data_IF_582412133187
#
_entry.id   IF_582412133187
#
_cell.length_a   1.000
_cell.length_b   1.000
_cell.length_c   1.000
_cell.angle_alpha   90.00
_cell.angle_beta   90.00
_cell.angle_gamma   90.00
#
_symmetry.space_group_name_H-M   'P 1'
#
loop_
_entity.id
_entity.type
_entity.pdbx_description
1 polymer ?
#
# COMPACT_ATOMS: atom_id res chain seq x y z
N UNK A 1 6.36 25.23 -31.29
CA UNK A 1 6.66 24.42 -32.03
C UNK A 1 6.77 23.01 -30.45
N UNK A 2 6.50 21.98 -30.81
CA UNK A 2 5.29 21.58 -31.00
C UNK A 2 4.66 20.41 -29.97
N UNK A 3 3.33 20.57 -29.85
CA UNK A 3 2.36 19.17 -29.55
C UNK A 3 2.33 18.07 -30.10
N UNK A 4 3.35 17.48 -30.27
CA UNK A 4 3.01 16.26 -32.16
C UNK A 4 3.34 15.65 -31.48
N UNK A 5 4.21 14.89 -30.23
CA UNK A 5 4.82 14.42 -30.42
C UNK A 5 4.74 13.20 -29.12
N UNK A 6 3.42 13.79 -28.05
CA UNK A 6 3.25 12.44 -27.16
C UNK A 6 1.65 11.60 -28.15
N UNK A 7 1.22 11.80 -28.90
CA UNK A 7 0.22 10.83 -29.18
C UNK A 7 0.46 9.97 -30.19
N UNK A 8 1.33 9.75 -31.16
CA UNK A 8 1.88 8.59 -31.35
C UNK A 8 2.41 7.38 -30.53
N UNK A 9 2.86 7.53 -29.49
CA UNK A 9 3.44 6.19 -28.47
C UNK A 9 1.91 5.36 -28.02
N UNK A 10 1.13 6.14 -27.77
CA UNK A 10 0.06 5.83 -27.17
C UNK A 10 -0.37 4.79 -28.49
N UNK A 11 -0.81 4.58 -29.76
CA UNK A 11 -1.14 3.96 -30.77
C UNK A 11 -0.59 2.89 -31.27
N UNK A 12 0.68 3.04 -30.91
CA UNK A 12 1.69 2.04 -31.00
C UNK A 12 1.80 0.61 -30.10
N UNK A 13 1.11 1.07 -28.89
CA UNK A 13 1.45 0.00 -27.76
C UNK A 13 0.06 -0.90 -27.82
N UNK A 14 -0.93 -0.85 -28.60
CA UNK A 14 -2.04 -1.92 -29.15
C UNK A 14 -1.99 -3.01 -29.48
N UNK A 15 -0.84 -3.13 -30.36
CA UNK A 15 -0.27 -4.24 -31.10
C UNK A 15 0.46 -5.49 -29.99
N UNK A 16 1.21 -5.51 -28.69
CA UNK A 16 1.96 -6.11 -28.61
C UNK A 16 1.36 -7.00 -27.46
N UNK A 17 0.08 -7.15 -27.44
CA UNK A 17 -0.69 -8.05 -26.99
C UNK A 17 -1.40 -9.13 -26.82
N UNK A 18 -0.90 -10.10 -28.25
CA UNK A 18 -1.49 -11.34 -28.06
C UNK A 18 -0.74 -12.23 -27.24
N UNK A 19 -1.05 -12.55 -26.15
CA UNK A 19 -0.64 -13.70 -25.19
C UNK A 19 -0.75 -15.14 -25.89
N UNK A 20 0.19 -15.74 -26.10
CA UNK A 20 -0.07 -16.95 -26.93
C UNK A 20 -0.89 -18.19 -25.67
N UNK A 21 -1.95 -18.47 -26.16
CA UNK A 21 -3.25 -19.34 -25.72
C UNK A 21 -2.50 -20.61 -25.12
N UNK A 22 -1.61 -20.67 -24.50
CA UNK A 22 -1.16 -22.04 -23.95
C UNK A 22 -2.25 -22.34 -22.63
N UNK A 23 -2.67 -23.47 -22.62
CA UNK A 23 -3.78 -24.18 -21.80
C UNK A 23 -3.46 -23.85 -20.59
N UNK A 24 -4.06 -23.68 -19.92
CA UNK A 24 -3.87 -23.78 -17.93
C UNK A 24 -3.80 -22.68 -17.95
N UNK A 25 -4.54 -21.72 -18.12
CA UNK A 25 -5.45 -20.56 -16.94
C UNK A 25 -6.16 -21.04 -16.02
N UNK A 26 -5.72 -21.72 -15.30
CA UNK A 26 -6.77 -21.79 -13.82
C UNK A 26 -7.49 -20.46 -13.65
N UNK A 27 -8.42 -19.97 -14.32
CA UNK A 27 -9.04 -18.75 -14.07
C UNK A 27 -9.43 -18.90 -12.81
N UNK A 28 -9.46 -18.21 -11.68
CA UNK A 28 -9.78 -17.84 -10.50
C UNK A 28 -10.92 -17.23 -10.26
N UNK A 29 -11.73 -18.19 -11.39
CA UNK A 29 -13.25 -18.83 -11.37
C UNK A 29 -13.36 -19.95 -10.53
N UNK A 30 -13.84 -19.88 -9.44
CA UNK A 30 -14.66 -21.22 -9.17
C UNK A 30 -15.93 -21.47 -9.85
N UNK A 31 -16.00 -22.93 -9.65
CA UNK A 31 -17.21 -23.34 -10.64
C UNK A 31 -18.21 -23.20 -9.63
N UNK A 32 -19.05 -22.59 -10.87
CA UNK A 32 -20.62 -22.57 -9.92
C UNK A 32 -21.42 -23.72 -9.58
N UNK A 33 -21.39 -24.03 -8.04
CA UNK A 33 -22.06 -25.06 -7.40
C UNK A 33 -23.07 -24.42 -6.78
N UNK A 34 -24.57 -24.54 -7.41
CA UNK A 34 -25.90 -24.09 -6.91
C UNK A 34 -25.87 -22.57 -7.37
N UNK A 35 -25.54 -22.05 -8.81
CA UNK A 35 -25.94 -20.76 -9.23
C UNK A 35 -25.23 -19.71 -8.16
N UNK A 36 -24.70 -20.01 -6.92
CA UNK A 36 -23.78 -18.54 -6.11
C UNK A 36 -22.83 -18.66 -6.15
N UNK A 37 -21.77 -17.55 -6.73
CA UNK A 37 -20.60 -17.50 -6.74
C UNK A 37 -20.20 -17.30 -5.37
N UNK A 38 -19.30 -18.18 -5.50
CA UNK A 38 -18.45 -18.66 -4.18
C UNK A 38 -17.15 -17.42 -3.98
N UNK A 39 -16.79 -16.86 -4.94
CA UNK A 39 -15.67 -16.12 -5.34
C UNK A 39 -16.04 -14.82 -5.63
N UNK A 40 -16.19 -13.41 -4.99
CA UNK A 40 -16.50 -12.28 -5.33
C UNK A 40 -15.21 -11.58 -5.67
N UNK A 41 -14.76 -11.25 -6.73
CA UNK A 41 -14.05 -10.35 -7.41
C UNK A 41 -14.08 -9.10 -8.00
N UNK A 42 -15.24 -8.50 -8.44
CA UNK A 42 -15.92 -7.26 -8.94
C UNK A 42 -17.14 -6.95 -8.31
N UNK A 43 -17.18 -6.90 -7.30
CA UNK A 43 -18.04 -6.12 -5.67
C UNK A 43 -18.86 -7.26 -5.73
N UNK A 44 -20.02 -6.76 -4.63
CA UNK A 44 -21.36 -7.53 -4.84
C UNK A 44 -22.65 -6.91 -5.31
N UNK A 45 -22.24 -6.35 -5.97
CA UNK A 45 -23.21 -5.11 -6.80
C UNK A 45 -24.73 -4.54 -5.79
N UNK A 46 -23.69 -3.80 -4.21
CA UNK A 46 -24.84 -3.06 -3.42
C UNK A 46 -24.00 -1.99 -2.77
N UNK A 47 -23.23 -1.29 -4.17
CA UNK A 47 -22.67 0.04 -4.20
C UNK A 47 -23.49 1.03 -3.39
N UNK A 48 -24.56 1.13 -3.83
CA UNK A 48 -25.78 2.69 -3.52
C UNK A 48 -26.21 2.54 -2.55
N UNK A 49 -26.53 0.90 -2.36
CA UNK A 49 -27.05 0.69 -0.91
C UNK A 49 -26.21 0.90 0.52
N UNK A 50 -24.99 1.37 0.01
CA UNK A 50 -23.57 1.00 1.53
C UNK A 50 -23.32 2.57 1.29
N UNK A 51 -23.51 3.59 0.23
CA UNK A 51 -22.93 4.72 -0.29
C UNK A 51 -23.20 5.91 0.95
N UNK A 52 -24.41 6.03 1.44
CA UNK A 52 -24.64 6.54 2.25
C UNK A 52 -24.15 6.47 3.61
N UNK A 53 -23.70 5.30 4.19
CA UNK A 53 -23.33 4.89 5.33
C UNK A 53 -21.76 4.90 4.79
N UNK A 54 -21.10 4.86 3.77
CA UNK A 54 -19.46 5.16 3.83
C UNK A 54 -19.23 6.70 3.62
N UNK A 55 -20.07 7.44 3.34
CA UNK A 55 -20.11 9.12 3.12
C UNK A 55 -20.34 9.25 4.92
N UNK A 56 -21.11 8.85 5.78
CA UNK A 56 -21.21 9.06 6.99
C UNK A 56 -20.17 9.01 7.96
N UNK A 57 -19.31 7.67 7.61
CA UNK A 57 -18.16 7.12 8.25
C UNK A 57 -17.38 7.69 8.03
N UNK A 58 -16.87 8.12 6.41
CA UNK A 58 -15.50 8.64 6.03
C UNK A 58 -15.20 9.45 5.42
N UNK A 59 -16.55 10.92 5.27
CA UNK A 59 -16.24 11.78 4.82
C UNK A 59 -16.18 12.89 5.33
N UNK A 60 -15.91 14.16 5.05
CA UNK A 60 -15.33 15.72 5.96
C UNK A 60 -15.98 16.42 4.95
N UNK A 61 -16.94 17.33 5.63
CA UNK A 61 -17.39 18.40 5.06
C UNK A 61 -16.20 19.63 4.96
N UNK A 62 -15.15 20.03 6.14
CA UNK A 62 -14.20 20.57 6.06
C UNK A 62 -13.05 20.45 5.14
N UNK A 63 -12.89 18.93 4.64
CA UNK A 63 -11.87 18.55 4.01
C UNK A 63 -12.35 18.82 2.06
N UNK A 64 -13.48 18.93 2.15
CA UNK A 64 -14.11 18.84 0.71
C UNK A 64 -14.02 21.00 0.65
N UNK A 65 -14.22 21.53 1.56
CA UNK A 65 -14.61 23.04 1.56
C UNK A 65 -12.71 23.73 1.00
N UNK A 66 -12.02 22.38 1.75
CA UNK A 66 -10.60 22.82 1.58
C UNK A 66 -10.35 22.82 0.21
N UNK A 67 -10.78 21.47 -0.36
CA UNK A 67 -10.44 21.33 -1.34
C UNK A 67 -10.39 22.21 -2.77
N UNK A 68 -12.07 22.92 -2.43
CA UNK A 68 -12.75 23.94 -3.32
C UNK A 68 -11.62 25.02 -3.13
N UNK A 69 -10.81 25.31 -1.93
CA UNK A 69 -10.59 26.60 -1.73
C UNK A 69 -8.85 26.44 -1.74
N UNK A 70 -8.18 25.98 -2.57
CA UNK A 70 -7.25 26.02 -3.46
C UNK A 70 -6.19 25.54 -1.97
N UNK A 71 -6.68 24.21 -1.42
CA UNK A 71 -6.10 23.43 0.01
C UNK A 71 -5.54 24.17 0.95
N UNK A 72 -6.17 25.39 1.34
CA UNK A 72 -5.19 26.03 2.46
C UNK A 72 -6.41 26.61 3.29
N UNK A 73 -5.89 26.69 4.39
CA UNK A 73 -6.80 27.63 5.64
C UNK A 73 -6.24 28.56 6.04
N UNK A 74 -6.56 29.86 6.14
CA UNK A 74 -6.05 30.94 6.77
C UNK A 74 -6.77 31.76 7.64
N UNK A 75 -6.42 31.71 8.85
CA UNK A 75 -7.13 32.54 10.31
C UNK A 75 -6.38 33.36 10.94
N UNK A 76 -6.25 34.05 10.96
CA UNK A 76 -5.15 35.05 11.88
C UNK A 76 -4.12 35.35 11.50
N UNK A 77 -3.06 34.57 12.20
CA UNK A 77 -1.70 34.11 12.55
C UNK A 77 -1.10 32.80 12.50
N UNK A 78 -2.36 32.05 11.28
CA UNK A 78 -2.32 30.61 11.19
C UNK A 78 -2.45 30.28 10.06
N UNK A 79 -1.43 29.76 9.34
CA UNK A 79 -2.25 29.34 8.14
C UNK A 79 -1.65 27.49 7.61
N UNK A 80 -3.04 27.27 7.48
CA UNK A 80 -2.18 25.39 7.28
C UNK A 80 -2.46 25.50 5.69
N UNK A 81 -1.79 24.19 4.90
CA UNK A 81 -1.44 24.00 3.70
C UNK A 81 -2.04 22.51 3.48
N UNK A 82 -3.01 21.90 3.08
CA UNK A 82 -3.29 20.71 2.83
C UNK A 82 -2.60 20.50 1.38
N UNK A 83 -1.45 18.93 1.02
CA UNK A 83 -1.45 18.71 -0.04
C UNK A 83 -2.34 18.45 -0.90
N UNK A 84 -2.13 18.77 -2.54
CA UNK A 84 -2.75 18.44 -3.53
C UNK A 84 -3.39 17.17 -3.79
N UNK A 85 -2.55 16.03 -3.18
CA UNK A 85 -3.26 14.36 -2.75
C UNK A 85 -2.35 13.97 -1.61
N UNK A 86 -4.36 13.53 -1.21
CA UNK A 86 -3.79 13.09 0.53
C UNK A 86 -5.61 11.90 0.61
N UNK A 87 -4.88 11.24 1.44
CA UNK A 87 -6.11 10.35 2.17
C UNK A 87 -6.30 9.39 1.10
N UNK A 88 -7.82 8.59 1.32
CA UNK A 88 -7.91 7.66 0.65
C UNK A 88 -7.51 7.16 -1.08
N UNK A 89 -6.56 6.18 -1.21
CA UNK A 89 -6.59 5.99 -2.34
C UNK A 89 -7.45 5.11 -3.19
N UNK A 90 -7.79 4.79 -4.95
CA UNK A 90 -9.22 4.19 -5.28
C UNK A 90 -8.62 2.43 -4.49
N UNK A 91 -7.86 2.22 -4.55
CA UNK A 91 -7.50 0.42 -3.92
C UNK A 91 -8.15 0.52 -3.01
N UNK A 92 -8.16 1.62 -1.51
CA UNK A 92 -8.55 1.33 -0.54
C UNK A 92 -9.65 1.33 -0.11
N UNK A 93 -10.08 2.94 -1.46
CA UNK A 93 -11.59 3.26 -1.16
C UNK A 93 -12.56 2.20 -1.54
N UNK A 94 -12.13 1.24 -2.54
CA UNK A 94 -12.75 -0.13 -3.45
C UNK A 94 -13.11 -1.20 -2.33
N UNK A 95 -11.26 -1.38 -1.51
CA UNK A 95 -11.94 -2.19 -0.21
C UNK A 95 -12.64 -2.19 0.78
N UNK A 96 -13.03 -0.74 0.81
CA UNK A 96 -13.26 -0.89 1.83
C UNK A 96 -15.31 -1.00 2.00
N UNK A 97 -15.42 -0.14 0.53
CA UNK A 97 -16.65 -0.08 -0.05
C UNK A 97 -17.25 -1.76 -0.34
N UNK A 98 -16.43 -2.39 -0.52
CA UNK A 98 -16.46 -4.20 -1.08
C UNK A 98 -17.08 -4.54 0.85
N UNK A 99 -15.89 -4.00 1.44
CA UNK A 99 -16.23 -4.86 3.23
C UNK A 99 -17.67 -4.22 3.70
N UNK A 100 -18.27 -3.12 3.25
CA UNK A 100 -19.56 -2.69 3.68
C UNK A 100 -20.31 -3.72 2.85
N UNK A 101 -20.27 -3.53 1.46
CA UNK A 101 -21.23 -4.19 0.52
C UNK A 101 -21.40 -5.86 0.91
N UNK A 102 -20.05 -6.24 1.77
CA UNK A 102 -20.11 -8.24 2.36
C UNK A 102 -20.85 -8.11 3.72
N UNK A 103 -21.01 -7.48 4.44
CA UNK A 103 -22.07 -7.24 5.88
C UNK A 103 -22.98 -6.95 4.98
N UNK A 104 -23.75 -5.83 4.24
CA UNK A 104 -24.74 -5.97 3.75
C UNK A 104 -25.35 -7.02 3.01
N UNK A 105 -24.87 -7.65 2.47
CA UNK A 105 -25.01 -9.46 1.49
C UNK A 105 -25.43 -10.12 2.22
N UNK A 106 -24.41 -10.18 2.93
CA UNK A 106 -24.63 -11.66 4.23
C UNK A 106 -24.67 -11.10 5.74
N UNK A 107 -25.70 -10.49 5.81
CA UNK A 107 -26.19 -9.93 7.39
C UNK A 107 -26.05 -10.94 8.53
N UNK A 108 -26.79 -12.34 8.24
CA UNK A 108 -26.46 -13.47 9.04
C UNK A 108 -25.26 -13.94 9.05
N UNK A 109 -24.66 -14.55 8.68
CA UNK A 109 -23.26 -15.06 8.14
C UNK A 109 -22.17 -14.67 9.03
N UNK A 110 -21.00 -15.60 9.62
CA UNK A 110 -20.48 -14.79 10.30
C UNK A 110 -19.26 -14.41 8.90
N UNK A 111 -18.19 -13.38 9.01
CA UNK A 111 -17.56 -12.57 8.01
C UNK A 111 -16.01 -12.32 8.52
N UNK A 112 -15.17 -12.70 7.97
CA UNK A 112 -13.70 -12.60 8.60
C UNK A 112 -12.88 -11.78 7.82
N UNK A 113 -11.88 -11.30 8.36
CA UNK A 113 -11.04 -10.49 7.33
C UNK A 113 -9.79 -11.74 7.57
N UNK A 114 -8.85 -12.19 6.47
CA UNK A 114 -7.21 -13.05 6.87
C UNK A 114 -6.54 -11.95 7.63
N UNK A 115 -6.75 -10.71 7.61
CA UNK A 115 -6.39 -9.76 8.09
C UNK A 115 -6.42 -8.00 8.27
N UNK A 116 -5.72 -6.89 8.74
CA UNK A 116 -6.13 -5.77 7.97
C UNK A 116 -6.27 -5.77 7.17
N UNK A 117 -7.96 -4.72 7.02
CA UNK A 117 -8.03 -4.75 5.09
C UNK A 117 -7.22 -3.52 4.40
N UNK A 118 -6.74 -2.65 5.73
CA UNK A 118 -5.74 -1.79 5.35
C UNK A 118 -5.33 -1.39 6.78
N UNK A 119 -3.83 -0.60 6.87
CA UNK A 119 -3.33 0.11 7.53
C UNK A 119 -4.04 1.02 8.38
N UNK A 120 -5.10 1.11 8.87
CA UNK A 120 -5.70 2.19 9.45
C UNK A 120 -6.60 1.80 10.67
N UNK A 121 -6.36 2.38 11.83
CA UNK A 121 -6.95 1.80 13.02
C UNK A 121 -8.27 1.93 12.96
N UNK A 122 -8.99 3.00 12.45
CA UNK A 122 -10.36 3.93 12.75
C UNK A 122 -11.28 2.77 12.16
N UNK A 123 -10.76 2.38 10.64
CA UNK A 123 -11.37 1.79 9.54
C UNK A 123 -11.46 0.39 9.99
N UNK A 124 -10.55 -0.57 11.03
CA UNK A 124 -10.46 -1.69 11.44
C UNK A 124 -11.38 -1.81 12.36
N UNK A 125 -11.35 -0.92 13.28
CA UNK A 125 -12.16 -0.87 14.38
C UNK A 125 -13.70 -0.75 13.93
N UNK A 126 -14.06 0.34 13.11
CA UNK A 126 -15.19 0.11 12.55
C UNK A 126 -15.55 -1.20 11.79
N UNK A 127 -14.75 -2.06 11.27
CA UNK A 127 -15.58 -3.46 10.51
C UNK A 127 -15.47 -4.71 11.69
N UNK A 128 -14.93 -4.26 13.00
CA UNK A 128 -15.71 -4.69 14.20
C UNK A 128 -16.58 -4.91 14.32
N UNK A 129 -16.95 -3.39 14.73
CA UNK A 129 -18.07 -2.83 15.44
C UNK A 129 -19.05 -3.39 14.47
N UNK A 130 -19.16 -3.56 13.11
CA UNK A 130 -20.07 -3.97 11.98
C UNK A 130 -20.08 -5.64 12.22
N UNK A 131 -19.03 -6.13 13.47
CA UNK A 131 -19.16 -7.97 13.31
C UNK A 131 -18.32 -8.58 12.42
N UNK A 132 -17.51 -8.08 12.32
CA UNK A 132 -16.50 -8.35 11.29
C UNK A 132 -15.58 -8.70 12.10
N UNK A 133 -14.76 -10.08 11.99
CA UNK A 133 -13.99 -10.54 12.56
C UNK A 133 -12.38 -11.12 12.09
N UNK A 134 -11.27 -10.89 12.21
CA UNK A 134 -9.66 -10.71 12.05
C UNK A 134 -9.01 -12.22 12.68
N UNK A 135 -8.95 -12.81 11.46
CA UNK A 135 -7.86 -13.89 11.42
C UNK A 135 -6.62 -14.14 12.04
N UNK A 136 -6.29 -12.75 12.11
CA UNK A 136 -4.67 -12.78 12.29
C UNK A 136 -4.56 -10.98 12.71
N UNK A 137 -3.07 -11.12 13.05
CA UNK A 137 -2.70 -9.31 13.46
C UNK A 137 -3.46 -9.15 14.97
N UNK A 138 -3.02 -8.00 14.84
CA UNK A 138 -3.44 -7.60 16.16
C UNK A 138 -5.07 -6.72 16.60
N UNK A 139 -5.71 -7.36 15.75
CA UNK A 139 -7.42 -7.43 15.93
C UNK A 139 -8.18 -9.01 15.62
N UNK A 140 -6.99 -9.80 15.60
CA UNK A 140 -7.78 -11.54 15.87
C UNK A 140 -8.08 -11.70 17.54
N UNK A 141 -9.12 -12.04 17.59
CA UNK A 141 -10.12 -12.58 18.62
C UNK A 141 -9.12 -14.42 19.14
N UNK A 142 -8.31 -14.86 18.44
CA UNK A 142 -7.53 -15.71 18.39
C UNK A 142 -8.06 -17.44 17.13
N UNK A 143 -9.20 -16.70 16.91
CA UNK A 143 -10.02 -17.81 15.42
C UNK A 143 -8.84 -17.75 14.21
N UNK A 144 -8.33 -18.67 13.73
CA UNK A 144 -7.58 -19.38 12.81
C UNK A 144 -8.63 -19.44 12.11
N UNK A 145 -7.68 -19.92 9.99
CA UNK A 145 -8.37 -20.40 9.11
C UNK A 145 -9.06 -21.77 9.34
N UNK A 146 -8.04 -22.67 10.23
CA UNK A 146 -8.54 -24.31 10.70
C UNK A 146 -10.11 -23.98 11.58
N UNK A 147 -10.67 -22.61 11.98
CA UNK A 147 -11.57 -22.91 12.59
C UNK A 147 -12.70 -21.92 11.78
N UNK A 148 -12.48 -22.28 10.82
CA UNK A 148 -13.78 -21.63 9.33
C UNK A 148 -14.50 -23.04 9.02
N UNK A 149 -15.96 -22.47 8.41
CA UNK A 149 -16.76 -23.25 8.34
C UNK A 149 -17.15 -23.20 6.81
N UNK A 150 -17.64 -24.55 5.86
CA UNK A 150 -17.79 -23.96 4.91
C UNK A 150 -19.52 -22.51 4.79
N UNK A 151 -19.34 -22.04 3.97
CA UNK A 151 -19.95 -20.56 4.48
C UNK A 151 -19.70 -19.38 4.74
N UNK A 152 -18.24 -19.56 5.62
CA UNK A 152 -18.01 -18.43 6.13
C UNK A 152 -17.55 -17.78 4.98
N UNK A 153 -17.98 -16.04 5.17
CA UNK A 153 -17.43 -15.37 4.20
C UNK A 153 -16.12 -14.41 4.48
N UNK A 154 -15.17 -14.15 4.01
CA UNK A 154 -13.79 -14.30 4.37
C UNK A 154 -13.23 -13.18 3.42
N UNK A 155 -13.07 -12.09 3.76
CA UNK A 155 -12.85 -11.03 3.06
C UNK A 155 -11.22 -11.06 2.69
N UNK A 156 -10.50 -11.04 1.64
CA UNK A 156 -9.38 -10.87 1.51
C UNK A 156 -9.19 -9.43 1.18
N UNK A 157 -7.49 -8.88 2.09
CA UNK A 157 -7.69 -7.54 2.30
C UNK A 157 -7.12 -6.62 0.84
N UNK A 158 -6.97 -5.35 1.23
CA UNK A 158 -6.33 -4.55 -0.18
C UNK A 158 -4.68 -5.21 -0.69
N UNK A 159 -4.35 -5.68 0.98
CA UNK A 159 -2.71 -6.09 0.06
C UNK A 159 -2.44 -7.65 -0.64
N UNK A 160 -3.82 -8.65 -0.74
CA UNK A 160 -3.67 -9.76 -1.10
C UNK A 160 -3.59 -10.55 0.12
N UNK A 161 -3.53 -11.96 -0.51
CA UNK A 161 -3.45 -12.97 0.58
C UNK A 161 -1.97 -14.17 -0.03
N UNK A 162 -1.25 -14.53 0.25
CA UNK A 162 -0.64 -15.66 0.00
C UNK A 162 -1.32 -16.78 -0.78
N UNK A 163 -0.46 -17.62 -1.61
CA UNK A 163 -1.33 -18.80 -2.33
C UNK A 163 -2.00 -19.79 -1.78
N UNK A 164 -1.00 -20.19 -0.64
CA UNK A 164 -1.56 -21.24 0.36
C UNK A 164 -2.78 -20.57 1.09
N UNK A 165 -2.75 -19.49 1.41
CA UNK A 165 -4.17 -18.86 1.94
C UNK A 165 -5.39 -19.08 1.65
N UNK A 166 -4.75 -18.21 0.72
CA UNK A 166 -6.03 -18.48 -0.96
C UNK A 166 -6.54 -19.98 -0.95
N UNK A 167 -5.65 -20.98 -1.06
CA UNK A 167 -5.93 -22.35 -1.54
C UNK A 167 -6.76 -22.98 -0.41
N UNK A 168 -6.33 -23.08 0.62
CA UNK A 168 -7.00 -23.42 2.44
C UNK A 168 -8.19 -22.63 2.34
N UNK A 169 -8.29 -21.46 1.95
CA UNK A 169 -9.80 -20.68 2.08
C UNK A 169 -11.00 -21.45 1.15
N UNK A 170 -10.04 -22.14 -0.27
CA UNK A 170 -10.97 -22.47 -0.89
C UNK A 170 -11.62 -23.66 -0.86
N UNK A 171 -10.37 -24.35 -0.56
CA UNK A 171 -10.77 -26.15 -0.07
C UNK A 171 -11.43 -26.15 1.19
N UNK A 172 -11.65 -24.92 1.89
CA UNK A 172 -12.64 -25.25 3.11
C UNK A 172 -14.20 -24.62 2.78
N UNK A 173 -14.04 -24.24 1.47
CA UNK A 173 -15.38 -24.45 1.19
C UNK A 173 -16.34 -22.17 1.64
N UNK A 174 -14.86 -21.66 2.11
CA UNK A 174 -15.72 -20.49 1.89
C UNK A 174 -15.99 -19.61 1.20
N UNK A 175 -16.79 -18.73 1.14
CA UNK A 175 -17.20 -17.89 0.70
C UNK A 175 -16.24 -16.53 0.62
N UNK A 176 -15.34 -16.11 -1.12
CA UNK A 176 -14.53 -15.47 -1.00
C UNK A 176 -14.28 -13.85 -1.29
N UNK A 177 -14.54 -12.89 -1.07
CA UNK A 177 -14.58 -11.41 -1.52
C UNK A 177 -13.41 -11.22 -1.75
N UNK A 178 -13.05 -10.90 -2.99
CA UNK A 178 -11.65 -10.55 -3.23
C UNK A 178 -11.56 -9.03 -3.55
N UNK A 179 -10.68 -7.96 -2.29
CA UNK A 179 -10.46 -6.82 -2.27
C UNK A 179 -9.09 -6.26 -3.08
N UNK A 180 -8.54 -7.25 -2.95
CA UNK A 180 -7.25 -6.93 -3.52
C UNK A 180 -6.32 -6.03 -4.95
N UNK A 181 -5.93 -4.46 -4.24
CA UNK A 181 -6.21 -3.70 -5.16
C UNK A 181 -5.35 -3.91 -6.52
N UNK A 182 -5.90 -3.21 -7.48
CA UNK A 182 -5.56 -3.57 -8.73
C UNK A 182 -3.96 -3.01 -9.16
N UNK A 183 -3.31 -2.61 -7.97
CA UNK A 183 -2.08 -2.28 -8.17
C UNK A 183 -0.87 -3.38 -7.98
N UNK A 184 -1.23 -3.83 -6.83
CA UNK A 184 -1.04 -5.41 -6.06
C UNK A 184 -1.02 -6.50 -7.22
N UNK A 185 -2.31 -6.41 -7.51
CA UNK A 185 -2.66 -7.79 -8.68
C UNK A 185 -2.04 -7.53 -10.00
N UNK A 186 -1.06 -6.32 -10.47
CA UNK A 186 -0.46 -6.22 -11.91
C UNK A 186 1.24 -6.17 -11.10
N UNK A 187 1.40 -6.11 -9.75
CA UNK A 187 2.89 -6.83 -9.66
C UNK A 187 2.75 -8.16 -9.50
N UNK A 188 1.34 -8.92 -9.18
CA UNK A 188 1.41 -10.25 -8.85
C UNK A 188 1.75 -10.87 -10.64
N UNK A 189 0.94 -10.11 -11.36
CA UNK A 189 0.82 -10.75 -13.12
C UNK A 189 2.60 -10.74 -13.61
N UNK A 190 3.70 -9.94 -12.90
CA UNK A 190 4.58 -9.84 -13.26
C UNK A 190 5.45 -10.63 -12.45
N UNK A 191 5.48 -10.92 -11.13
CA UNK A 191 5.97 -11.86 -10.64
C UNK A 191 5.92 -13.53 -11.07
N UNK A 192 4.46 -13.63 -11.32
CA UNK A 192 4.12 -14.94 -11.80
C UNK A 192 4.59 -14.95 -13.27
N UNK A 193 5.06 -14.27 -14.05
CA UNK A 193 5.49 -13.81 -15.24
C UNK A 193 7.04 -14.42 -15.04
N UNK A 194 7.71 -13.53 -14.69
CA UNK A 194 8.98 -14.02 -14.45
C UNK A 194 9.36 -15.52 -13.85
N UNK A 195 8.46 -15.61 -13.02
CA UNK A 195 8.71 -17.39 -12.70
C UNK A 195 8.12 -18.70 -13.97
N UNK A 196 7.25 -18.40 -14.44
CA UNK A 196 6.97 -18.77 -16.13
C UNK A 196 7.74 -18.80 -16.88
N UNK A 197 8.68 -17.53 -16.83
CA UNK A 197 9.51 -17.66 -18.03
C UNK A 197 10.69 -17.75 -17.02
N UNK A 198 11.64 -18.98 -16.15
CA UNK A 198 12.64 -19.06 -15.49
C UNK A 198 13.62 -17.56 -15.09
N UNK A 199 12.55 -17.00 -14.52
CA UNK A 199 13.71 -15.52 -13.69
C UNK A 199 13.28 -16.11 -12.34
N UNK A 200 14.13 -15.27 -11.68
CA UNK A 200 13.83 -15.28 -10.13
C UNK A 200 13.04 -13.90 -9.72
N UNK A 201 12.25 -13.68 -9.27
CA UNK A 201 11.90 -12.45 -8.70
C UNK A 201 12.38 -11.70 -7.87
N UNK A 202 13.44 -10.52 -8.12
CA UNK A 202 14.27 -9.73 -7.13
C UNK A 202 12.67 -8.53 -6.56
N UNK A 203 12.35 -8.69 -5.30
CA UNK A 203 11.42 -8.07 -4.74
C UNK A 203 11.41 -7.00 -3.86
N UNK A 204 11.38 -5.29 -4.37
CA UNK A 204 12.15 -4.58 -2.93
C UNK A 204 11.11 -4.34 -2.58
N UNK A 205 11.03 -4.54 -0.90
CA UNK A 205 9.70 -4.55 -0.45
C UNK A 205 10.08 -4.80 1.45
N UNK A 206 9.07 -5.25 2.39
CA UNK A 206 9.35 -5.41 3.73
C UNK A 206 9.23 -6.86 3.47
N UNK A 207 9.89 -7.90 4.00
CA UNK A 207 9.91 -9.45 4.28
C UNK A 207 8.54 -9.65 4.93
N UNK A 208 8.49 -8.99 5.75
CA UNK A 208 7.73 -9.52 6.70
C UNK A 208 5.88 -8.69 6.43
N UNK A 209 5.88 -7.84 5.30
CA UNK A 209 4.70 -6.76 5.49
C UNK A 209 3.62 -7.66 4.44
N UNK A 210 2.57 -8.16 4.43
CA UNK A 210 1.60 -8.78 4.33
C UNK A 210 1.83 -8.97 2.44
N UNK A 211 1.72 -7.83 1.26
CA UNK A 211 1.66 -7.25 0.75
C UNK A 211 3.04 -8.03 -0.01
N UNK A 212 4.34 -7.90 0.43
CA UNK A 212 5.37 -8.43 0.15
C UNK A 212 5.32 -10.17 0.41
N UNK A 213 4.51 -10.88 1.18
CA UNK A 213 4.54 -12.46 1.48
C UNK A 213 3.31 -12.58 0.24
N UNK A 214 2.45 -11.78 0.14
CA UNK A 214 1.26 -12.08 -1.23
C UNK A 214 1.60 -12.20 -2.06
N UNK A 215 3.01 -11.31 -2.09
CA UNK A 215 3.29 -10.92 -3.87
C UNK A 215 4.25 -12.16 -4.12
N UNK A 216 5.08 -12.20 -3.31
CA UNK A 216 6.42 -13.16 -3.25
C UNK A 216 6.00 -14.93 -3.72
N UNK A 217 5.06 -14.94 -2.60
CA UNK A 217 4.25 -15.99 -2.97
C UNK A 217 3.67 -16.57 -4.32
N UNK A 218 3.51 -15.30 -5.29
CA UNK A 218 2.96 -15.47 -6.50
C UNK A 218 4.24 -16.22 -7.27
N UNK A 219 5.09 -15.94 -7.32
CA UNK A 219 6.35 -17.28 -7.57
C UNK A 219 6.15 -18.84 -7.45
N UNK A 220 5.61 -19.27 -6.60
CA UNK A 220 5.81 -20.56 -5.75
C UNK A 220 4.67 -21.28 -6.51
N UNK A 221 3.60 -20.34 -7.48
CA UNK A 221 2.49 -21.39 -8.42
C UNK A 221 3.23 -22.13 -9.01
N UNK A 222 4.80 -21.88 -9.95
CA UNK A 222 5.32 -22.53 -10.82
C UNK A 222 6.75 -23.11 -10.05
N UNK A 223 6.51 -24.65 -10.23
CA UNK A 223 7.45 -26.11 -9.96
C UNK A 223 8.76 -25.01 -9.37
N UNK A 224 9.30 -24.62 -10.43
CA UNK A 224 11.09 -24.24 -9.76
C UNK A 224 10.89 -22.28 -10.16
N UNK A 225 9.92 -21.93 -9.50
CA UNK A 225 9.57 -20.13 -9.25
C UNK A 225 10.67 -20.11 -8.40
N UNK A 226 11.07 -18.52 -8.54
CA UNK A 226 12.17 -18.53 -7.32
C UNK A 226 11.85 -17.12 -7.23
N UNK A 227 12.00 -16.27 -5.63
CA UNK A 227 12.04 -15.04 -5.91
C UNK A 227 13.27 -14.59 -4.39
N UNK A 228 13.98 -13.74 -4.30
CA UNK A 228 14.42 -12.96 -3.34
C UNK A 228 13.93 -11.29 -3.07
N UNK A 229 13.65 -11.24 -1.51
CA UNK A 229 13.50 -9.48 -1.33
C UNK A 229 14.33 -9.02 -1.14
N UNK A 230 14.45 -7.78 -1.48
CA UNK A 230 15.46 -7.22 -0.93
C UNK A 230 14.81 -5.79 -0.11
N UNK A 231 15.39 -4.84 0.88
CA UNK A 231 14.39 -4.07 1.75
C UNK A 231 15.07 -2.58 1.16
N UNK A 232 16.59 -2.73 0.77
CA UNK A 232 16.84 -1.08 0.33
C UNK A 232 18.28 -1.43 -0.44
N UNK A 233 18.57 -0.67 -0.87
CA UNK A 233 20.19 -0.37 -1.88
C UNK A 233 21.28 -1.14 -0.88
N UNK A 234 21.42 -0.69 0.33
CA UNK A 234 22.56 -1.50 0.97
C UNK A 234 22.09 -3.25 0.51
N UNK A 235 21.23 -3.78 0.95
CA UNK A 235 21.22 -5.09 0.13
C UNK A 235 20.74 -5.64 -1.04
N UNK A 236 20.75 -4.53 -1.66
CA UNK A 236 20.74 -4.63 -3.13
C UNK A 236 22.07 -4.49 -3.88
N UNK A 237 23.15 -4.11 -3.63
CA UNK A 237 24.57 -3.92 -3.57
C UNK A 237 24.73 -5.42 -3.45
N UNK A 238 24.67 -6.02 -2.12
CA UNK A 238 25.39 -7.31 -2.12
C UNK A 238 25.02 -8.36 -2.97
N UNK A 239 23.36 -8.57 -3.25
CA UNK A 239 22.90 -9.28 -4.33
C UNK A 239 23.60 -9.03 -5.62
N UNK A 240 23.81 -7.62 -6.26
CA UNK A 240 25.15 -7.04 -7.10
C UNK A 240 26.10 -7.81 -7.27
N UNK A 241 26.72 -7.86 -6.14
CA UNK A 241 28.44 -8.37 -5.98
C UNK A 241 28.45 -9.93 -6.03
N UNK A 242 27.86 -10.30 -5.25
CA UNK A 242 27.81 -11.48 -5.76
C UNK A 242 27.15 -12.07 -6.68
N UNK A 243 26.26 -11.68 -7.57
CA UNK A 243 26.02 -11.87 -9.43
C UNK A 243 26.94 -11.70 -9.81
N UNK A 244 28.07 -10.51 -9.93
CA UNK A 244 29.26 -10.00 -10.46
C UNK A 244 30.72 -10.74 -10.33
N UNK A 245 30.77 -11.19 -8.81
CA UNK A 245 32.15 -11.86 -8.42
C UNK A 245 32.11 -13.30 -8.07
N UNK A 246 30.91 -13.67 -7.76
CA UNK A 246 30.36 -15.18 -7.00
C UNK A 246 30.18 -14.88 -5.19
N UNK A 247 30.91 -15.66 -4.48
CA UNK A 247 31.66 -15.58 -3.37
C UNK A 247 30.89 -16.86 -2.13
N UNK A 248 30.87 -16.38 -0.96
CA UNK A 248 29.95 -17.59 -0.34
C UNK A 248 28.20 -17.58 0.08
N UNK A 249 28.26 -18.45 -0.87
CA UNK A 249 26.62 -18.54 -0.80
C UNK A 249 25.69 -18.95 0.23
N UNK A 250 26.84 -19.65 1.30
CA UNK A 250 26.33 -20.09 2.64
C UNK A 250 25.82 -18.88 3.57
N UNK A 251 26.83 -18.09 3.32
CA UNK A 251 26.93 -16.28 4.10
C UNK A 251 25.88 -16.08 3.65
N UNK A 252 25.50 -15.56 2.49
CA UNK A 252 24.42 -15.12 1.23
C UNK A 252 23.05 -15.72 1.92
N UNK A 253 22.63 -17.01 1.76
CA UNK A 253 21.80 -17.83 2.01
C UNK A 253 21.19 -17.56 3.93
N UNK A 254 22.42 -17.31 4.60
CA UNK A 254 22.05 -17.26 5.93
C UNK A 254 21.44 -15.53 6.21
N UNK A 255 22.20 -14.72 5.41
CA UNK A 255 21.52 -13.25 5.63
C UNK A 255 20.21 -13.27 5.12
N UNK A 256 20.40 -13.59 3.84
CA UNK A 256 18.74 -13.53 3.16
C UNK A 256 17.47 -14.52 3.34
N UNK A 257 17.99 -15.53 4.69
CA UNK A 257 16.99 -17.01 5.12
C UNK A 257 15.59 -16.41 4.79
N UNK A 258 14.78 -15.67 5.73
CA UNK A 258 13.53 -15.29 5.25
C UNK A 258 13.31 -13.90 4.23
N UNK A 259 14.20 -14.44 3.27
CA UNK A 259 13.77 -12.79 2.39
C UNK A 259 13.80 -13.89 0.89
N UNK A 260 13.77 -15.47 0.61
CA UNK A 260 14.21 -16.33 -0.48
C UNK A 260 13.00 -16.86 -0.49
N UNK A 261 12.94 -17.74 -1.35
CA UNK A 261 11.94 -18.67 -1.70
C UNK A 261 12.63 -20.32 -1.18
N UNK A 262 12.04 -21.39 -0.72
CA UNK A 262 12.78 -22.63 -0.79
C UNK A 262 13.39 -23.05 -1.67
N UNK A 263 14.82 -23.52 -1.21
CA UNK A 263 15.70 -24.36 -2.60
C UNK A 263 16.18 -23.25 -3.05
N UNK A 264 16.41 -21.62 -2.74
CA UNK A 264 17.23 -20.92 -3.59
C UNK A 264 18.60 -21.14 -3.71
N UNK A 265 18.84 -21.34 -4.81
CA UNK A 265 20.53 -21.39 -5.21
C UNK A 265 21.40 -20.51 -5.51
N UNK A 266 21.76 -19.66 -4.67
CA UNK A 266 22.43 -18.29 -5.36
C UNK A 266 23.63 -18.26 -6.97
N UNK A 267 23.91 -19.56 -6.76
CA UNK A 267 24.79 -19.10 -8.35
C UNK A 267 23.99 -19.94 -9.30
N UNK A 268 22.74 -20.45 -9.10
CA UNK A 268 22.06 -20.32 -10.42
C UNK A 268 21.07 -19.41 -10.84
N UNK A 269 20.00 -19.33 -9.61
CA UNK A 269 18.80 -18.10 -9.32
C UNK A 269 19.15 -17.30 -9.74
N UNK A 270 20.36 -16.59 -9.28
CA UNK A 270 20.19 -15.14 -10.04
C UNK A 270 21.09 -15.05 -11.30
N UNK A 271 21.13 -15.60 -12.40
CA UNK A 271 21.68 -15.72 -13.78
C UNK A 271 20.74 -14.78 -14.48
N UNK A 272 19.27 -15.01 -14.28
CA UNK A 272 18.11 -14.52 -14.51
C UNK A 272 17.05 -14.08 -13.74
N UNK A 273 16.86 -12.95 -13.68
CA UNK A 273 16.50 -11.81 -12.43
C UNK A 273 15.00 -10.82 -13.00
N UNK A 274 14.09 -10.88 -12.66
CA UNK A 274 13.05 -9.54 -12.94
C UNK A 274 12.95 -9.11 -11.72
N UNK A 275 12.51 -7.60 -11.65
CA UNK A 275 12.66 -6.33 -11.06
C UNK A 275 11.12 -6.65 -10.50
N UNK A 276 10.59 -6.47 -9.68
CA UNK A 276 9.31 -6.46 -8.82
C UNK A 276 9.15 -5.33 -7.44
N UNK A 277 8.40 -5.13 -7.02
CA UNK A 277 8.47 -3.75 -5.51
C UNK A 277 7.21 -4.03 -5.34
N UNK A 278 6.99 -4.33 -3.85
CA UNK A 278 5.96 -3.95 -2.90
C UNK A 278 5.57 -2.30 -3.11
N UNK A 279 4.32 -1.84 -3.30
CA UNK A 279 3.58 -0.93 -4.43
C UNK A 279 4.01 0.21 -3.41
N UNK A 280 3.71 0.40 -2.34
CA UNK A 280 3.98 1.61 -1.07
C UNK A 280 5.15 1.94 -0.87
N UNK A 281 6.48 1.36 -1.64
CA UNK A 281 7.64 1.74 -1.63
C UNK A 281 8.42 2.80 -2.00
N UNK A 282 8.96 3.67 -1.71
CA UNK A 282 9.92 5.07 -2.30
C UNK A 282 9.95 4.55 -3.59
N UNK A 283 9.33 5.34 -4.75
CA UNK A 283 9.44 5.13 -5.95
C UNK A 283 11.01 5.57 -6.67
N UNK A 284 11.71 6.28 -5.96
CA UNK A 284 13.09 7.07 -6.50
C UNK A 284 13.88 5.58 -6.01
N UNK A 285 14.02 4.97 -4.44
CA UNK A 285 14.93 4.11 -4.17
C UNK A 285 14.20 2.84 -4.88
N UNK A 286 13.20 2.42 -5.19
CA UNK A 286 12.15 1.25 -6.60
C UNK A 286 13.17 1.52 -7.66
N UNK A 287 13.54 2.26 -8.40
CA UNK A 287 13.87 3.04 -9.33
C UNK A 287 15.57 2.93 -9.48
N UNK A 288 15.97 3.48 -8.67
CA UNK A 288 17.66 3.30 -8.29
C UNK A 288 17.87 1.59 -7.78
N UNK A 289 17.15 0.77 -7.21
CA UNK A 289 17.72 -0.53 -6.98
C UNK A 289 17.30 -1.50 -8.76
N UNK A 290 16.32 -0.79 -9.38
CA UNK A 290 16.11 -1.63 -10.67
C UNK A 290 17.55 -0.81 -11.76
N UNK A 291 17.82 -0.30 -11.22
CA UNK A 291 18.99 0.90 -12.05
C UNK A 291 20.48 -0.25 -11.22
N UNK A 292 20.74 -0.50 -10.45
CA UNK A 292 21.67 -0.95 -10.05
C UNK A 292 21.90 -2.45 -10.41
N UNK A 293 20.65 -3.31 -10.39
CA UNK A 293 20.77 -4.62 -10.66
C UNK A 293 21.04 -4.52 -12.05
N UNK A 294 20.62 -4.01 -12.71
CA UNK A 294 20.09 -3.76 -14.35
C UNK A 294 21.82 -3.74 -14.31
N UNK A 295 22.53 -2.89 -14.51
CA UNK A 295 24.17 -2.27 -14.25
C UNK A 295 25.02 -3.84 -14.10
N UNK A 296 24.69 -4.26 -12.60
CA UNK A 296 25.34 -5.93 -12.70
C UNK A 296 24.89 -6.37 -13.25
N UNK A 297 23.96 -6.89 -14.32
CA UNK A 297 23.53 -7.56 -15.34
C UNK A 297 24.28 -7.09 -16.65
N UNK A 298 24.54 -6.02 -17.04
CA UNK A 298 25.02 -5.63 -18.04
C UNK A 298 26.51 -5.75 -17.88
N UNK A 299 27.07 -5.64 -16.74
CA UNK A 299 28.58 -5.85 -16.52
C UNK A 299 28.94 -7.64 -16.93
N UNK A 300 28.13 -8.30 -15.78
CA UNK A 300 28.29 -10.02 -16.27
C UNK A 300 27.76 -10.28 -17.53
N UNK A 301 26.81 -9.93 -18.44
CA UNK A 301 26.46 -10.48 -19.34
C UNK A 301 26.39 -9.51 -20.75
N UNK A 302 26.88 -8.45 -21.03
CA UNK A 302 26.60 -7.62 -21.73
C UNK A 302 25.55 -7.17 -22.12
N UNK A 303 25.46 -6.10 -22.99
CA UNK A 303 24.20 -4.94 -23.09
C UNK A 303 23.28 -5.91 -24.25
N UNK A 304 24.01 -6.50 -25.32
CA UNK A 304 23.18 -7.53 -26.21
C UNK A 304 22.27 -8.81 -25.66
N UNK A 305 22.78 -9.24 -24.54
CA UNK A 305 22.34 -10.45 -23.97
C UNK A 305 21.18 -10.00 -22.91
N UNK A 306 21.59 -9.15 -22.15
CA UNK A 306 20.56 -8.27 -21.25
C UNK A 306 19.20 -8.81 -21.02
N UNK A 307 18.49 -8.72 -22.14
CA UNK A 307 17.28 -9.09 -22.32
C UNK A 307 16.86 -10.56 -22.08
N UNK A 308 17.65 -11.08 -22.08
CA UNK A 308 17.84 -12.67 -21.92
C UNK A 308 18.07 -13.18 -19.80
N UNK A 309 18.58 -12.14 -19.31
CA UNK A 309 19.00 -12.16 -18.15
C UNK A 309 18.22 -11.13 -16.85
N UNK A 310 18.02 -9.90 -17.88
CA UNK A 310 17.14 -9.14 -16.62
C UNK A 310 15.85 -8.58 -18.02
N UNK A 311 14.66 -8.65 -16.38
CA UNK A 311 13.31 -7.89 -16.78
C UNK A 311 13.15 -6.73 -15.87
N UNK A 312 12.77 -5.73 -15.99
CA UNK A 312 12.16 -4.70 -15.59
C UNK A 312 10.42 -4.18 -15.95
N UNK A 313 10.09 -3.72 -15.00
CA UNK A 313 8.69 -3.25 -15.73
C UNK A 313 8.23 -1.97 -14.43
N UNK A 314 7.84 -1.22 -14.66
CA UNK A 314 7.02 -0.27 -13.68
C UNK A 314 6.03 -0.57 -12.70
N UNK A 315 6.00 -1.28 -11.37
CA UNK A 315 5.43 -1.93 -10.85
C UNK A 315 5.14 -0.54 -9.81
N UNK A 316 5.69 0.87 -9.57
CA UNK A 316 5.43 1.54 -8.89
C UNK A 316 3.67 1.58 -8.46
N UNK A 317 3.17 1.94 -7.86
CA UNK A 317 1.20 2.50 -7.68
C UNK A 317 1.41 4.18 -7.95
N UNK A 318 0.91 4.16 -8.54
CA UNK A 318 0.61 6.04 -9.09
C UNK A 318 -0.12 6.62 -7.84
N UNK A 319 -0.84 6.05 -7.18
CA UNK A 319 -1.11 6.35 -6.20
C UNK A 319 -0.18 6.76 -4.74
N UNK A 320 0.77 5.93 -4.40
CA UNK A 320 1.90 6.10 -4.42
C UNK A 320 2.60 7.22 -4.44
N UNK A 321 3.10 7.03 -5.55
CA UNK A 321 3.63 8.19 -6.86
C UNK A 321 3.18 9.93 -6.77
N UNK A 322 2.32 9.73 -6.88
CA UNK A 322 1.27 11.16 -6.78
C UNK A 322 1.04 11.77 -5.35
N UNK A 323 1.06 10.66 -4.15
CA UNK A 323 1.22 11.47 -2.75
C UNK A 323 2.28 11.93 -2.82
N UNK A 324 3.62 11.34 -3.27
CA UNK A 324 4.81 11.48 -2.80
C UNK A 324 5.39 13.11 -3.63
N UNK A 325 4.73 12.91 -4.71
CA UNK A 325 4.91 14.25 -5.90
C UNK A 325 4.56 15.74 -4.92
N UNK A 326 3.03 15.32 -4.62
CA UNK A 326 2.10 16.20 -4.00
C UNK A 326 2.91 16.63 -2.68
N UNK A 327 3.56 15.95 -1.82
CA UNK A 327 4.11 16.36 -0.65
C UNK A 327 5.26 16.90 -0.66
N UNK A 328 6.16 16.81 -1.58
CA UNK A 328 7.43 17.32 -2.63
C UNK A 328 7.01 18.68 -2.90
N UNK A 329 6.04 18.52 -3.78
CA UNK A 329 5.58 20.02 -3.76
C UNK A 329 5.30 21.33 -3.21
N UNK A 330 4.23 20.60 -2.28
CA UNK A 330 3.80 21.20 -0.72
C UNK A 330 5.25 21.91 -0.18
N UNK A 331 6.44 21.20 0.28
CA UNK A 331 7.46 21.40 0.98
C UNK A 331 8.59 22.08 0.21
N UNK A 332 8.42 22.07 -0.72
CA UNK A 332 9.42 22.63 -1.68
C UNK A 332 8.89 24.21 -1.96
N UNK A 333 7.21 24.61 -2.15
CA UNK A 333 6.73 25.61 -2.65
C UNK A 333 6.31 26.66 -1.85
N UNK A 334 6.37 26.16 0.21
CA UNK A 334 5.76 26.73 0.81
C UNK A 334 6.71 26.98 1.63
N UNK A 335 7.38 28.11 2.63
CA UNK A 335 8.04 27.82 3.80
C UNK A 335 7.42 27.15 5.08
N UNK A 336 7.12 26.70 5.34
CA UNK A 336 6.34 25.99 6.16
C UNK A 336 7.43 25.57 7.93
N UNK A 337 6.66 26.18 8.67
CA UNK A 337 7.26 25.67 10.12
C UNK A 337 7.39 24.08 10.51
N UNK A 338 6.68 23.55 10.11
CA UNK A 338 6.02 22.12 10.60
C UNK A 338 4.98 21.20 9.54
N UNK A 339 5.24 19.73 9.26
CA UNK A 339 4.54 18.94 9.09
C UNK A 339 3.60 18.42 10.30
N UNK A 340 2.71 17.94 9.89
CA UNK A 340 1.67 17.08 10.27
C UNK A 340 0.89 15.67 9.37
N UNK A 341 1.56 14.16 9.32
CA UNK A 341 1.61 13.58 8.57
C UNK A 341 0.53 12.60 9.33
N UNK A 342 -0.83 12.34 8.54
CA UNK A 342 -1.63 11.61 9.06
C UNK A 342 -1.70 10.27 8.27
N UNK A 343 -2.11 9.05 9.38
CA UNK A 343 -2.69 7.84 9.19
C UNK A 343 -1.31 6.76 10.17
N UNK A 344 -1.93 5.44 9.71
CA UNK A 344 -1.34 3.88 11.02
C UNK A 344 -0.32 4.05 10.62
N UNK A 345 0.39 4.02 11.88
CA UNK A 345 1.66 3.71 12.20
C UNK A 345 2.75 2.53 11.37
N UNK A 346 1.89 1.58 10.94
CA UNK A 346 2.20 0.78 10.10
C UNK A 346 1.82 0.57 8.73
N UNK A 347 1.17 1.52 8.55
CA UNK A 347 1.21 2.28 6.66
C UNK A 347 2.86 2.24 6.19
N UNK A 348 3.36 1.94 5.39
CA UNK A 348 4.38 2.40 4.71
C UNK A 348 4.35 3.34 4.10
N UNK A 349 3.53 3.99 3.26
CA UNK A 349 2.95 4.76 2.52
C UNK A 349 3.16 6.35 3.11
N UNK A 350 2.38 5.54 4.41
CA UNK A 350 2.45 7.28 5.49
C UNK A 350 3.46 7.48 6.23
N UNK A 351 4.49 6.30 6.51
CA UNK A 351 5.82 6.15 6.80
C UNK A 351 6.85 7.05 5.86
N UNK A 352 6.95 6.54 4.42
CA UNK A 352 7.56 7.46 3.87
C UNK A 352 7.00 9.11 3.61
N UNK A 353 5.77 9.51 3.41
CA UNK A 353 5.36 10.65 3.19
C UNK A 353 6.06 10.99 4.28
N UNK A 354 6.27 10.83 6.08
CA UNK A 354 7.02 11.46 6.97
C UNK A 354 7.92 11.52 6.96
N UNK A 355 8.89 10.79 5.95
CA UNK A 355 10.78 10.57 5.75
C UNK A 355 10.86 11.55 4.55
N UNK A 356 9.95 11.53 3.90
CA UNK A 356 10.35 12.87 3.23
C UNK A 356 9.81 14.49 3.70
N UNK A 357 9.24 14.65 4.14
CA UNK A 357 8.68 15.59 4.75
C UNK A 357 10.32 15.45 5.66
N UNK A 358 10.48 15.14 6.54
CA UNK A 358 11.62 15.65 7.99
C UNK A 358 12.76 15.83 7.17
N UNK A 359 13.07 15.94 5.94
CA UNK A 359 13.87 16.14 5.09
C UNK A 359 14.25 18.26 5.11
N UNK A 360 12.92 18.80 5.15
CA UNK A 360 12.55 20.15 4.84
C UNK A 360 11.87 20.98 6.21
N UNK A 361 11.43 20.07 7.03
CA UNK A 361 10.79 20.66 8.26
C UNK A 361 10.76 19.71 9.47
N UNK A 362 10.30 20.15 10.66
CA UNK A 362 9.78 19.42 11.51
C UNK A 362 8.68 18.74 11.37
N UNK A 363 8.37 17.48 11.26
CA UNK A 363 7.61 16.64 11.18
C UNK A 363 7.10 15.54 12.26
N UNK A 364 6.32 15.46 11.97
CA UNK A 364 5.11 14.69 13.50
C UNK A 364 4.12 13.90 12.59
N UNK A 365 4.63 12.42 12.68
CA UNK A 365 3.59 11.60 12.13
C UNK A 365 2.68 10.80 13.35
N UNK A 366 1.41 10.98 13.18
CA UNK A 366 0.07 10.36 13.71
C UNK A 366 -1.08 10.14 13.05
N UNK A 367 -0.96 8.65 14.01
CA UNK A 367 -2.11 7.67 13.68
C UNK A 367 -3.98 7.86 13.95
N UNK A 368 -3.88 9.92 14.96
CA UNK A 368 -5.22 9.48 15.38
C UNK A 368 -5.24 11.01 15.43
N UNK A 369 -6.42 11.74 15.24
CA UNK A 369 -6.44 12.85 16.08
C UNK A 369 -6.33 13.46 16.96
N UNK A 370 -6.73 12.07 18.07
CA UNK A 370 -6.12 11.92 19.49
C UNK A 370 -5.07 12.61 19.73
N UNK A 371 -3.89 12.06 18.97
CA UNK A 371 -2.80 12.59 19.47
C UNK A 371 -2.30 14.20 19.55
N UNK A 372 -2.91 14.80 19.20
CA UNK A 372 -2.99 16.04 19.43
C UNK A 372 -3.58 16.60 20.61
N UNK A 373 -2.54 15.96 21.54
CA UNK A 373 -3.41 16.42 23.14
C UNK A 373 -3.33 17.84 23.46
N UNK A 374 -2.86 18.64 23.40
CA UNK A 374 -2.91 19.60 23.65
C UNK A 374 -1.83 20.73 22.62
N UNK A 375 -2.11 21.96 23.04
CA UNK A 375 -1.10 23.07 22.35
C UNK A 375 0.03 23.05 22.72
N UNK A 376 0.31 22.52 23.54
CA UNK A 376 1.98 21.79 24.56
C UNK A 376 2.05 20.83 23.99
N UNK A 377 1.54 19.55 23.67
CA UNK A 377 1.94 18.38 23.92
C UNK A 377 1.68 17.45 22.53
N UNK A 378 1.94 17.21 21.80
CA UNK A 378 1.61 16.27 20.63
C UNK A 378 2.52 14.76 20.52
N UNK A 379 1.48 13.29 20.46
CA UNK A 379 1.87 12.21 20.36
C UNK A 379 2.24 11.47 18.84
N UNK A 380 3.34 11.38 19.05
CA UNK A 380 3.60 10.64 17.41
C UNK A 380 4.81 10.11 17.36
N UNK A 381 4.86 9.13 16.52
CA UNK A 381 5.80 8.07 16.07
C UNK A 381 7.05 8.87 15.42
N UNK A 382 8.06 8.95 16.03
CA UNK A 382 9.28 9.25 16.20
C UNK A 382 9.60 8.78 13.40
N UNK A 383 10.00 9.79 13.27
CA UNK A 383 10.44 9.51 11.30
C UNK A 383 11.48 8.46 11.47
N UNK A 384 11.29 7.27 11.04
CA UNK A 384 12.70 6.37 11.15
C UNK A 384 13.30 5.07 12.09
N UNK A 385 11.82 5.76 12.90
CA UNK A 385 11.73 4.71 13.84
C UNK A 385 10.76 4.26 14.33
N UNK A 386 10.47 3.18 14.97
CA UNK A 386 8.75 2.61 15.85
C UNK A 386 8.64 3.40 17.19
N UNK A 387 9.22 3.79 17.59
CA UNK A 387 9.02 4.68 18.52
C UNK A 387 8.11 5.69 18.83
N UNK A 388 7.14 5.20 19.60
CA UNK A 388 5.97 6.69 19.77
C UNK A 388 6.29 7.61 21.04
N UNK A 389 6.24 8.81 20.96
CA UNK A 389 6.62 9.86 22.17
C UNK A 389 5.78 10.72 21.80
N UNK A 390 5.76 11.86 23.04
CA UNK A 390 5.23 12.94 23.71
C UNK A 390 5.93 13.96 23.30
N UNK A 391 6.00 14.74 22.19
CA UNK A 391 6.40 16.12 22.43
C UNK A 391 5.94 17.42 22.87
N UNK A 392 6.91 17.96 23.37
CA UNK A 392 6.55 19.52 23.63
C UNK A 392 6.87 20.80 22.76
N UNK A 393 6.00 21.51 23.42
CA UNK A 393 6.18 23.06 22.19
C UNK A 393 6.16 23.08 21.16
N UNK A 394 5.13 22.17 20.51
CA UNK A 394 4.91 21.55 19.06
C UNK A 394 4.21 22.63 18.13
N UNK A 395 3.32 23.04 19.27
CA UNK A 395 1.87 24.57 18.58
C UNK A 395 2.13 25.76 18.87
N UNK A 396 3.66 27.07 18.87
CA UNK A 396 3.40 27.75 19.07
C UNK A 396 2.27 28.94 19.07
N UNK A 397 2.24 29.99 19.86
CA UNK A 397 1.13 30.85 19.94
C UNK A 397 1.56 32.07 19.00
N UNK A 398 3.18 31.99 18.40
CA UNK A 398 3.25 32.70 16.77
C UNK A 398 2.35 32.46 16.05
N UNK A 399 2.85 33.17 15.25
CA UNK A 399 2.15 32.80 13.36
C UNK A 399 3.12 31.71 13.13
N UNK A 400 2.01 30.90 12.36
CA UNK A 400 2.59 29.51 12.02
C UNK A 400 2.11 28.72 10.66
N UNK A 401 2.79 28.43 9.95
CA UNK A 401 2.41 27.68 8.52
C UNK A 401 2.37 26.58 9.16
N UNK A 402 1.61 25.20 9.24
CA UNK A 402 1.17 24.17 9.00
C UNK A 402 1.17 23.64 7.77
N UNK A 403 2.15 22.82 7.49
CA UNK A 403 1.52 21.71 6.06
C UNK A 403 0.97 20.43 6.79
N UNK A 404 0.04 19.82 6.43
CA UNK A 404 -0.29 18.51 6.20
C UNK A 404 -0.59 17.67 4.78
N UNK A 405 -0.49 16.19 5.13
CA UNK A 405 -0.51 15.31 4.35
C UNK A 405 -1.01 14.12 5.08
N UNK A 406 -1.96 13.17 4.30
CA UNK A 406 -2.13 11.72 4.84
C UNK A 406 -1.93 10.48 3.92
N UNK A 407 -1.51 9.61 4.41
CA UNK A 407 -1.48 8.42 3.82
C UNK A 407 -2.76 7.68 3.09
N UNK A 408 -2.17 6.96 1.62
CA UNK A 408 -3.40 6.11 1.22
C UNK A 408 -4.63 5.66 1.69
N UNK A 409 -4.29 5.34 2.89
CA UNK A 409 -5.36 4.54 3.90
C UNK A 409 -5.71 5.39 5.11
N UNK A 410 -6.02 6.38 4.78
CA UNK A 410 -6.42 6.91 5.70
C UNK A 410 -7.80 8.09 5.62
N UNK A 411 -8.74 7.89 6.23
CA UNK A 411 -10.21 8.27 5.78
C UNK A 411 -9.74 10.13 5.61
N UNK A 412 -11.13 11.06 4.92
CA UNK A 412 -10.72 12.20 4.61
C UNK A 412 -11.73 12.52 6.20
N UNK A 413 -12.71 12.03 6.81
CA UNK A 413 -12.73 12.52 8.40
C UNK A 413 -11.97 12.71 9.65
N UNK A 414 -10.93 11.99 8.94
CA UNK A 414 -10.34 11.70 10.33
C UNK A 414 -8.91 13.12 10.23
N UNK A 415 -8.54 13.44 8.66
CA UNK A 415 -8.31 14.50 8.51
C UNK A 415 -8.16 15.87 8.48
N UNK A 416 -10.14 15.84 8.60
CA UNK A 416 -10.59 17.10 8.93
C UNK A 416 -10.70 17.54 10.10
N UNK A 417 -10.83 16.67 11.15
CA UNK A 417 -10.93 16.22 12.77
C UNK A 417 -9.51 16.66 13.12
N UNK A 418 -8.49 16.04 12.70
CA UNK A 418 -6.86 16.50 12.90
C UNK A 418 -7.25 18.04 12.45
N UNK A 419 -7.64 19.11 11.19
CA UNK A 419 -7.37 20.74 11.25
C UNK A 419 -8.41 21.08 12.06
N UNK A 420 -9.45 20.11 12.43
CA UNK A 420 -10.43 20.94 13.44
C UNK A 420 -9.94 21.26 14.42
N UNK A 421 -8.88 20.03 15.20
CA UNK A 421 -8.29 19.90 16.26
C UNK A 421 -7.01 21.11 16.59
N UNK A 422 -6.43 20.87 15.56
CA UNK A 422 -5.05 22.04 15.19
C UNK A 422 -5.95 23.51 15.79
N UNK A 423 -6.57 23.77 14.90
CA UNK A 423 -7.49 24.95 14.80
C UNK A 423 -8.20 25.34 15.91
N UNK A 424 -8.42 24.05 16.68
CA UNK A 424 -9.04 24.49 18.29
C UNK A 424 -8.26 24.82 19.15
N UNK A 425 -7.19 23.99 19.22
CA UNK A 425 -5.81 24.08 19.92
C UNK A 425 -5.24 25.35 19.66
N UNK A 426 -5.56 26.18 18.69
CA UNK A 426 -4.94 27.58 18.71
C UNK A 426 -6.37 28.63 18.75
N UNK A 427 -7.39 28.25 19.47
CA UNK A 427 -8.25 29.41 20.03
C UNK A 427 -9.49 29.50 18.54
N UNK A 428 -9.03 29.13 17.34
CA UNK A 428 -9.88 29.24 16.47
C UNK A 428 -10.99 28.28 16.10
N UNK A 429 -12.22 29.23 15.86
CA UNK A 429 -13.42 28.86 15.33
C UNK A 429 -13.59 28.70 13.82
N UNK A 430 -13.78 27.62 13.50
CA UNK A 430 -14.15 26.89 12.14
C UNK A 430 -16.04 27.02 12.12
N UNK A 431 -16.82 27.42 12.67
CA UNK A 431 -18.36 27.50 12.65
C UNK A 431 -18.89 28.54 11.71
N UNK A 432 -17.93 29.50 10.98
CA UNK A 432 -18.10 29.86 9.73
C UNK A 432 -17.77 29.09 7.83
N UNK A 433 -16.67 28.24 8.59
CA UNK A 433 -16.47 27.06 7.56
C UNK A 433 -17.25 25.82 7.27
N UNK A 434 -17.81 25.39 8.10
CA UNK A 434 -18.24 24.24 8.13
C UNK A 434 -19.35 24.00 9.48
N UNK A 435 -20.49 23.92 9.29
CA UNK A 435 -21.85 23.23 10.60
C UNK A 435 -21.49 21.78 10.09
N UNK A 436 -20.28 21.10 10.82
CA UNK A 436 -20.26 19.73 11.37
C UNK A 436 -21.86 19.09 12.11
N UNK A 437 -22.81 18.65 11.37
CA UNK A 437 -23.58 17.44 12.20
C UNK A 437 -22.96 16.64 12.54
#
# INVERSE_FOLDING_TARGET
>A
MTFGTQISIFVAMKNYFEIPKGRDTDSMTAPNVDGTSQFFQRGLGLKKEVQAILKRDYHSQLVAHLRENGNKLEAGNFTLFLAHEFGFCYGVDRAVDYAYQTREKFPDRRIFLTGEIIHNPHVNNRLIEMGVEFLSGQYSNGTTIADLEPKDVVILPAFGVSIHEFRDLKDRGCVLVDTTCGSVLNVWKRVSHYASNGYTSIIHGKYYHEETIATSSQALRFENGKYLIVRNMEETRQVCDFILNGGDSAALLEKFKNCISPGFDPEHDLDRVGLANQTTMLSSESLAIAEEVKKAMIEKYGSDNLDQHFQTFDTICSATQDRQDAVIDLVSNQALDLMVVIGGFNSSNTNHLAEITSQYTRTYHIDDPACLLSRERIRHKKVGSQDVVVDSDWLPEAAIRIGMTAGASTPNNRIGQAIARIACLRGIELAGIVSEN
#
